data_IF_687194474784
#
_entry.id   IF_687194474784
#
_cell.length_a   1.000
_cell.length_b   1.000
_cell.length_c   1.000
_cell.angle_alpha   90.00
_cell.angle_beta   90.00
_cell.angle_gamma   90.00
#
_symmetry.space_group_name_H-M   'P 1'
#
loop_
_entity.id
_entity.type
_entity.pdbx_description
1 polymer ?
#
# COMPACT_ATOMS: atom_id res chain seq x y z
N UNK A 1 18.15 -10.49 2.84
CA UNK A 1 16.97 -10.30 1.60
C UNK A 1 15.27 -10.30 2.02
N UNK A 2 15.04 -11.11 2.54
CA UNK A 2 13.82 -11.79 3.50
C UNK A 2 12.90 -10.17 4.40
N UNK A 3 14.42 -10.79 5.21
CA UNK A 3 14.46 -9.44 6.10
C UNK A 3 14.52 -8.02 5.77
N UNK A 4 15.51 -7.68 4.80
CA UNK A 4 15.62 -6.02 4.43
C UNK A 4 14.25 -5.83 3.37
N UNK A 5 13.64 -7.01 2.57
CA UNK A 5 12.17 -6.85 2.26
C UNK A 5 11.08 -6.02 3.58
N UNK A 6 11.15 -6.96 4.46
CA UNK A 6 9.87 -6.10 5.02
C UNK A 6 10.72 -5.40 6.28
N UNK A 7 11.67 -4.59 6.19
CA UNK A 7 11.93 -3.47 6.16
C UNK A 7 11.67 -2.62 5.20
N UNK A 8 11.71 -3.19 4.04
CA UNK A 8 11.18 -1.67 2.87
C UNK A 8 9.73 -0.91 2.71
N UNK A 9 9.06 -1.82 3.22
CA UNK A 9 7.63 -1.37 3.42
C UNK A 9 7.42 -0.69 4.78
N UNK A 10 7.99 -0.29 5.64
CA UNK A 10 7.99 0.73 6.76
C UNK A 10 8.45 1.79 5.97
N UNK A 11 8.16 3.08 6.38
CA UNK A 11 8.96 4.10 5.38
C UNK A 11 10.00 4.46 6.49
N UNK A 12 10.34 4.55 7.55
CA UNK A 12 11.21 4.56 8.57
C UNK A 12 12.73 3.87 8.38
N UNK A 13 12.12 2.60 7.79
CA UNK A 13 13.10 1.28 7.45
C UNK A 13 13.60 1.39 6.22
N UNK A 14 12.62 1.82 5.33
CA UNK A 14 13.15 1.63 3.94
C UNK A 14 14.21 2.22 3.18
N UNK A 15 14.80 3.37 3.68
CA UNK A 15 15.95 3.88 3.29
C UNK A 15 17.45 2.58 3.69
N UNK A 16 17.78 2.55 5.04
CA UNK A 16 18.37 0.69 4.99
C UNK A 16 18.00 -0.20 4.20
N UNK A 17 16.47 -0.52 3.58
CA UNK A 17 16.67 -1.79 3.17
C UNK A 17 17.02 -1.30 2.08
N UNK A 18 16.70 -0.27 0.95
CA UNK A 18 17.57 0.46 -0.17
C UNK A 18 18.82 0.20 0.10
N UNK A 19 20.01 0.72 0.65
CA UNK A 19 20.90 0.48 0.81
C UNK A 19 21.26 -0.75 0.77
N UNK A 20 20.64 -1.85 1.69
CA UNK A 20 21.04 -2.88 1.78
C UNK A 20 20.96 -3.82 0.22
N UNK A 21 19.86 -3.16 -0.73
CA UNK A 21 19.93 -3.83 -1.55
C UNK A 21 20.52 -3.29 -2.83
N UNK A 22 20.98 -2.09 -3.09
CA UNK A 22 21.80 -1.44 -3.56
C UNK A 22 23.13 -1.86 -3.62
N UNK A 23 23.67 -2.54 -2.60
CA UNK A 23 25.37 -3.24 -1.90
C UNK A 23 25.19 -4.32 -2.25
N UNK A 24 24.07 -5.53 -2.93
CA UNK A 24 23.96 -6.91 -2.27
C UNK A 24 24.23 -6.72 -4.33
N UNK A 25 25.34 -8.09 -4.10
CA UNK A 25 25.67 -8.71 -5.53
C UNK A 25 24.75 -10.15 -5.76
N UNK A 26 24.03 -10.73 -5.74
CA UNK A 26 23.39 -11.92 -5.76
C UNK A 26 23.77 -12.45 -6.69
N UNK A 27 23.86 -13.87 -6.86
CA UNK A 27 24.15 -14.43 -8.21
C UNK A 27 22.76 -14.97 -8.87
N UNK A 28 21.76 -14.84 -8.61
CA UNK A 28 20.40 -14.80 -8.57
C UNK A 28 19.64 -13.36 -8.03
N UNK A 29 19.55 -12.22 -9.29
CA UNK A 29 18.60 -11.53 -8.60
C UNK A 29 17.16 -11.26 -8.78
N UNK A 30 16.81 -12.78 -9.71
CA UNK A 30 15.49 -13.09 -9.87
C UNK A 30 14.70 -13.54 -8.42
N UNK A 31 15.65 -14.32 -7.70
CA UNK A 31 15.68 -15.37 -6.67
C UNK A 31 15.59 -14.23 -5.39
N UNK A 32 16.44 -13.41 -5.47
CA UNK A 32 16.94 -12.37 -4.76
C UNK A 32 15.73 -10.88 -4.37
N UNK A 33 15.33 -10.91 -5.60
CA UNK A 33 13.91 -9.96 -5.63
C UNK A 33 12.61 -10.63 -5.24
N UNK A 34 12.22 -12.06 -5.70
CA UNK A 34 11.34 -12.67 -4.72
C UNK A 34 10.93 -12.92 -3.55
N UNK A 35 12.33 -13.10 -2.80
CA UNK A 35 11.98 -13.22 -1.63
C UNK A 35 12.19 -12.20 -0.60
N UNK A 36 12.96 -11.29 -1.14
CA UNK A 36 12.50 -9.44 -0.31
C UNK A 36 11.31 -9.48 -0.79
N UNK A 37 10.45 -9.40 -1.81
CA UNK A 37 9.21 -9.37 -2.39
C UNK A 37 8.05 -10.49 -1.40
N UNK A 38 8.63 -11.47 -0.64
CA UNK A 38 7.70 -12.13 0.10
C UNK A 38 7.78 -11.23 1.43
N UNK A 39 9.49 -10.59 1.61
CA UNK A 39 9.49 -9.79 3.13
C UNK A 39 8.46 -8.83 2.97
N UNK A 40 8.57 -8.01 2.15
CA UNK A 40 7.83 -6.98 1.92
C UNK A 40 6.47 -7.20 2.44
N UNK A 41 5.65 -8.07 1.55
CA UNK A 41 3.91 -8.53 1.28
C UNK A 41 3.83 -8.78 3.33
N UNK A 42 4.83 -9.83 3.91
CA UNK A 42 4.64 -10.05 4.96
C UNK A 42 4.56 -8.51 6.07
N UNK A 43 5.39 -7.78 5.82
CA UNK A 43 4.88 -6.43 6.24
C UNK A 43 4.04 -5.54 6.40
N UNK A 44 3.41 -5.50 4.89
CA UNK A 44 2.43 -4.89 3.99
C UNK A 44 1.16 -5.69 4.44
N UNK A 45 0.90 -7.08 4.68
CA UNK A 45 -0.24 -7.80 5.17
C UNK A 45 -0.10 -7.04 7.20
N UNK A 46 0.97 -7.21 7.77
CA UNK A 46 0.69 -6.82 8.76
C UNK A 46 0.72 -5.88 9.39
N UNK A 47 1.26 -4.62 8.49
CA UNK A 47 0.46 -3.04 8.44
C UNK A 47 -1.16 -2.95 8.25
N UNK A 48 -1.44 -3.61 7.51
CA UNK A 48 -2.68 -3.69 6.86
C UNK A 48 -3.68 -4.00 7.86
N UNK A 49 -3.25 -5.25 8.75
CA UNK A 49 -4.30 -5.61 9.58
C UNK A 49 -3.82 -4.70 11.07
N UNK A 50 -3.18 -4.16 11.51
CA UNK A 50 -2.72 -3.10 12.28
C UNK A 50 -3.64 -2.16 12.28
N UNK A 51 -3.56 -1.40 11.04
CA UNK A 51 -4.42 -0.72 10.94
C UNK A 51 -5.92 -0.80 10.44
N UNK A 52 -6.07 -1.92 10.28
CA UNK A 52 -7.43 -2.19 9.73
C UNK A 52 -8.59 -2.71 11.48
N UNK A 53 -7.51 -3.04 12.43
CA UNK A 53 -7.95 -3.52 13.50
C UNK A 53 -8.06 -2.38 14.70
N UNK A 54 -7.14 -1.44 14.25
CA UNK A 54 -6.90 -0.04 14.83
C UNK A 54 -7.52 1.09 14.95
N UNK A 55 -8.05 0.97 13.46
CA UNK A 55 -9.14 2.45 13.26
C UNK A 55 -10.14 1.82 12.50
N UNK A 56 -10.84 0.73 12.60
CA UNK A 56 -12.53 0.36 12.33
C UNK A 56 -12.87 0.96 13.28
N UNK A 57 -13.28 1.32 14.11
CA UNK A 57 -14.30 2.40 14.81
C UNK A 57 -14.02 3.87 14.48
N UNK A 58 -13.18 4.25 14.31
CA UNK A 58 -12.69 5.77 13.81
C UNK A 58 -13.24 5.55 12.48
N UNK A 59 -13.40 4.51 11.30
CA UNK A 59 -13.56 4.59 10.10
C UNK A 59 -14.92 4.28 10.29
N UNK A 60 -15.97 3.87 11.34
CA UNK A 60 -17.20 3.78 11.07
C UNK A 60 -17.60 4.45 11.48
N UNK A 61 -16.88 5.69 12.97
CA UNK A 61 -17.57 6.99 12.83
C UNK A 61 -17.42 8.42 11.90
N UNK A 62 -16.65 8.35 11.63
CA UNK A 62 -15.67 8.95 9.93
C UNK A 62 -16.86 9.10 9.12
N UNK A 63 -17.47 7.25 8.63
CA UNK A 63 -18.71 7.00 7.58
C UNK A 63 -19.86 7.84 8.06
N UNK A 64 -20.30 8.11 9.31
CA UNK A 64 -21.50 8.61 9.49
C UNK A 64 -21.32 10.22 9.83
N UNK A 65 -20.62 10.92 9.83
CA UNK A 65 -20.03 12.16 9.55
C UNK A 65 -21.13 12.89 8.54
N UNK A 66 -21.63 14.07 8.79
CA UNK A 66 -22.39 14.83 8.12
C UNK A 66 -21.83 14.84 6.86
N UNK A 67 -20.75 15.51 6.71
CA UNK A 67 -19.97 15.70 5.54
C UNK A 67 -19.32 14.87 4.69
N UNK A 68 -19.43 13.24 5.32
CA UNK A 68 -19.08 12.07 4.25
C UNK A 68 -20.31 11.49 3.81
N UNK A 69 -21.55 11.72 4.67
CA UNK A 69 -23.14 11.63 4.13
C UNK A 69 -23.02 12.10 3.14
N UNK A 70 -22.60 13.17 3.18
CA UNK A 70 -23.64 14.52 2.08
C UNK A 70 -22.77 14.26 0.81
N UNK A 71 -21.04 14.15 0.77
CA UNK A 71 -20.81 13.63 -0.04
C UNK A 71 -20.97 12.34 -0.77
N UNK A 72 -21.17 11.27 0.02
CA UNK A 72 -21.94 9.86 -0.69
C UNK A 72 -23.23 10.32 -1.11
N UNK A 73 -23.81 11.34 -1.13
CA UNK A 73 -25.17 11.57 -0.96
C UNK A 73 -24.96 11.93 -2.55
N UNK A 74 -24.15 13.40 -2.60
CA UNK A 74 -23.73 14.15 -3.95
C UNK A 74 -23.10 13.15 -4.81
N UNK A 75 -22.91 12.31 -4.62
CA UNK A 75 -21.83 11.14 -5.82
C UNK A 75 -22.64 10.33 -5.71
N UNK A 76 -24.21 9.95 -5.37
CA UNK A 76 -24.95 9.49 -5.89
C UNK A 76 -25.72 9.27 -7.25
N UNK A 77 -26.07 10.52 -8.10
CA UNK A 77 -26.19 10.78 -8.56
C UNK A 77 -25.50 10.28 -10.05
N UNK A 78 -26.93 10.12 -10.92
CA UNK A 78 -25.95 9.32 -12.14
C UNK A 78 -24.75 9.83 -12.84
N UNK A 79 -24.73 10.61 -13.40
CA UNK A 79 -23.66 11.39 -14.06
C UNK A 79 -22.20 11.17 -13.47
N UNK A 80 -22.22 11.42 -12.12
CA UNK A 80 -20.68 11.87 -11.45
C UNK A 80 -20.24 10.35 -10.85
N UNK A 81 -21.40 9.41 -10.79
CA UNK A 81 -21.16 7.87 -10.53
C UNK A 81 -19.09 7.28 -11.10
N UNK A 82 -19.46 7.91 -12.37
CA UNK A 82 -18.26 7.54 -13.05
C UNK A 82 -17.13 8.04 -12.87
N UNK A 83 -17.05 9.36 -12.46
CA UNK A 83 -16.05 10.81 -12.29
C UNK A 83 -15.71 10.27 -10.92
N UNK A 84 -16.68 9.81 -9.90
CA UNK A 84 -16.04 9.17 -8.66
C UNK A 84 -15.00 8.63 -8.70
N UNK A 85 -14.89 7.36 -9.19
CA UNK A 85 -14.13 6.47 -9.11
C UNK A 85 -12.92 7.28 -9.78
N UNK A 86 -12.26 7.59 -11.16
CA UNK A 86 -11.30 8.40 -11.67
C UNK A 86 -11.11 9.19 -10.21
N UNK A 87 -11.62 10.04 -9.70
CA UNK A 87 -11.10 11.38 -8.80
C UNK A 87 -10.34 10.50 -7.79
N UNK A 88 -11.78 9.70 -7.08
CA UNK A 88 -10.86 8.83 -5.82
C UNK A 88 -9.57 8.04 -5.81
N UNK A 89 -9.30 7.27 -7.42
CA UNK A 89 -8.41 6.74 -7.97
C UNK A 89 -7.41 8.00 -8.22
N UNK A 90 -7.76 8.84 -8.77
CA UNK A 90 -6.69 10.11 -8.53
C UNK A 90 -6.07 10.85 -7.50
N UNK A 91 -6.57 10.52 -6.38
CA UNK A 91 -6.11 10.93 -4.87
C UNK A 91 -5.72 9.88 -4.32
N UNK A 92 -6.08 8.50 -4.50
CA UNK A 92 -5.36 7.51 -4.11
C UNK A 92 -4.02 7.50 -5.03
N UNK A 93 -4.60 7.52 -6.50
CA UNK A 93 -3.07 7.55 -6.72
C UNK A 93 -2.07 8.72 -6.73
N UNK A 94 -2.20 9.87 -6.09
CA UNK A 94 -1.75 10.94 -5.96
C UNK A 94 -1.19 10.54 -4.20
N UNK A 95 -1.96 10.09 -3.47
CA UNK A 95 -1.93 9.73 -2.41
C UNK A 95 -0.10 8.58 -2.63
N UNK A 96 -0.61 7.85 -3.00
CA UNK A 96 0.06 6.69 -3.39
C UNK A 96 1.60 7.09 -4.37
N UNK A 97 1.59 8.54 -4.64
CA UNK A 97 2.74 8.94 -5.71
C UNK A 97 3.14 9.52 -5.02
N UNK A 98 2.76 10.30 -3.52
CA UNK A 98 3.53 11.13 -2.28
C UNK A 98 4.61 10.11 -1.75
N UNK A 99 5.32 10.92 -1.24
CA UNK A 99 6.33 10.06 -0.40
C UNK A 99 5.69 9.89 0.76
N UNK A 100 4.50 9.33 0.91
CA UNK A 100 3.93 8.95 1.84
C UNK A 100 4.40 7.37 2.83
N UNK A 101 4.49 7.15 3.48
CA UNK A 101 4.89 5.75 3.53
C UNK A 101 3.92 4.57 3.50
N UNK A 102 4.37 3.77 2.97
CA UNK A 102 3.27 2.28 2.54
C UNK A 102 2.06 2.22 3.58
N UNK A 103 2.22 2.48 4.85
CA UNK A 103 0.92 2.44 5.99
C UNK A 103 -0.17 3.50 5.53
N UNK A 104 0.16 4.76 4.87
CA UNK A 104 -0.84 5.66 4.25
C UNK A 104 -1.76 5.06 3.37
N UNK A 105 -0.67 4.64 2.10
CA UNK A 105 -1.75 3.79 1.22
C UNK A 105 -2.39 2.57 1.84
N UNK A 106 -1.94 2.04 2.98
CA UNK A 106 -2.56 0.17 3.61
C UNK A 106 -3.86 1.18 4.12
N UNK A 107 -3.48 2.08 5.15
CA UNK A 107 -4.43 3.27 5.62
C UNK A 107 -5.71 3.35 5.10
N UNK A 108 -5.28 3.85 3.69
CA UNK A 108 -6.73 4.91 3.32
C UNK A 108 -7.42 3.53 2.89
N UNK A 109 -6.95 2.27 1.66
CA UNK A 109 -7.36 0.98 1.43
C UNK A 109 -8.21 0.43 2.66
N UNK A 110 -7.71 0.07 4.02
CA UNK A 110 -8.40 -0.18 5.30
C UNK A 110 -9.60 1.04 5.27
N UNK A 111 -9.68 2.29 5.58
CA UNK A 111 -10.77 3.03 5.71
C UNK A 111 -11.45 3.17 4.34
N UNK A 112 -11.58 3.23 3.73
CA UNK A 112 -12.51 3.78 2.43
C UNK A 112 -12.76 2.77 1.22
N UNK A 113 -12.15 1.79 1.49
CA UNK A 113 -12.22 0.62 0.34
C UNK A 113 -12.67 -0.71 1.22
N UNK A 114 -13.82 -1.32 0.24
CA UNK A 114 -13.81 -2.88 0.71
C UNK A 114 -12.54 -4.16 0.03
N UNK A 115 -11.68 -3.87 0.01
CA UNK A 115 -10.75 -4.41 -0.41
C UNK A 115 -9.85 -5.58 0.19
N UNK A 116 -10.36 -6.61 -0.51
CA UNK A 116 -10.00 -7.96 -0.18
C UNK A 116 -8.74 -7.91 -0.09
N UNK A 117 -8.20 -8.72 1.22
CA UNK A 117 -6.87 -8.80 1.77
C UNK A 117 -5.81 -9.62 0.83
N UNK A 118 -7.14 -10.45 0.06
CA UNK A 118 -6.01 -10.99 -1.21
C UNK A 118 -5.21 -10.64 -2.59
N UNK A 119 -6.35 -9.18 -2.61
CA UNK A 119 -5.82 -8.03 -3.72
C UNK A 119 -4.47 -7.46 -3.36
N UNK A 120 -4.94 -7.03 -2.08
CA UNK A 120 -3.51 -6.20 -1.38
C UNK A 120 -2.56 -7.37 -1.61
N UNK A 121 -2.13 -8.48 -1.29
CA UNK A 121 -1.60 -9.19 -1.17
C UNK A 121 -0.54 -9.33 -2.31
N UNK A 122 -1.56 -9.38 -3.66
CA UNK A 122 -0.76 -10.11 -4.77
C UNK A 122 -0.67 -8.38 -5.33
N UNK A 123 -1.12 -7.19 -5.31
CA UNK A 123 -0.63 -5.97 -5.72
C UNK A 123 0.89 -5.84 -4.57
N UNK A 124 0.80 -5.85 -4.00
CA UNK A 124 2.13 -5.31 -2.92
C UNK A 124 2.99 -6.33 -2.98
N UNK A 125 2.94 -7.89 -3.44
CA UNK A 125 3.96 -8.79 -3.52
C UNK A 125 4.54 -8.44 -4.87
N UNK A 126 3.35 -7.95 -6.50
CA UNK A 126 4.39 -7.93 -7.64
C UNK A 126 5.22 -6.73 -7.37
N UNK A 127 4.17 -5.01 -6.43
CA UNK A 127 5.42 -4.04 -6.81
C UNK A 127 6.13 -4.33 -5.89
N UNK A 128 6.48 -5.03 -4.55
CA UNK A 128 7.72 -4.76 -4.30
C UNK A 128 8.72 -5.92 -4.28
N UNK A 129 8.31 -6.61 -5.30
CA UNK A 129 9.44 -7.33 -6.00
C UNK A 129 9.78 -6.59 -7.58
N UNK A 130 8.97 -5.97 -7.87
CA UNK A 130 10.09 -5.50 -9.33
C UNK A 130 10.58 -3.95 -8.55
N UNK A 131 10.48 -3.60 -7.53
CA UNK A 131 11.01 -2.14 -6.69
C UNK A 131 12.68 -3.12 -6.76
N UNK A 132 11.92 -4.04 -5.73
CA UNK A 132 13.56 -4.53 -5.37
C UNK A 132 14.12 -5.34 -6.81
N UNK A 133 14.15 -5.89 -7.61
CA UNK A 133 13.94 -5.89 -8.59
C UNK A 133 15.00 -5.25 -9.25
N UNK A 134 14.62 -3.69 -9.30
CA UNK A 134 15.05 -2.80 -10.19
C UNK A 134 16.17 -2.04 -9.15
N UNK A 135 16.45 -2.63 -7.98
CA UNK A 135 17.48 -1.93 -6.53
C UNK A 135 18.61 -2.48 -7.00
N UNK A 136 18.22 -4.07 -7.44
CA UNK A 136 19.19 -5.03 -7.49
C UNK A 136 19.76 -5.03 -9.09
N UNK A 137 19.31 -4.28 -9.83
CA UNK A 137 19.97 -4.22 -11.07
C UNK A 137 20.90 -3.04 -12.04
N UNK A 138 20.86 -2.36 -10.38
CA UNK A 138 21.59 -0.44 -10.93
C UNK A 138 23.06 -1.22 -9.98
#
# INVERSE_FOLDING_TARGET
>A
MFIAGIFFSFGFTAPFSVGYFLTLDPQNIFIAAFIGGLGALLSDLLIFKIIKLSFIDEFNRLKKTKAIKEINYLLSQKPLARFKNYMLFALAGFIIASPLPDELGVSMLAGLTKIKTHVLAIISFIMNTLGIFILLSI
#
